data_IF_380164261772
#
_entry.id   IF_380164261772
#
_cell.length_a   1.000
_cell.length_b   1.000
_cell.length_c   1.000
_cell.angle_alpha   90.00
_cell.angle_beta   90.00
_cell.angle_gamma   90.00
#
_symmetry.space_group_name_H-M   'P 1'
#
loop_
_entity.id
_entity.type
_entity.pdbx_description
1 polymer ?
#
# COMPACT_ATOMS: atom_id res chain seq x y z
N UNK A 1 2.98 5.83 9.28
CA UNK A 1 2.40 5.59 10.48
C UNK A 1 3.28 6.01 11.43
N UNK A 2 3.04 6.90 12.78
CA UNK A 2 4.10 6.88 14.48
C UNK A 2 4.12 6.00 14.76
N UNK A 3 5.13 6.12 15.69
CA UNK A 3 5.65 4.88 16.56
C UNK A 3 5.80 6.13 18.35
N UNK A 4 5.28 5.57 19.02
CA UNK A 4 5.31 5.73 20.87
C UNK A 4 6.59 4.64 20.97
N UNK A 5 7.73 5.21 22.27
CA UNK A 5 8.31 4.24 23.79
C UNK A 5 7.25 4.20 24.56
N UNK A 6 6.54 3.08 25.10
CA UNK A 6 5.72 3.11 26.44
C UNK A 6 6.55 2.30 27.24
N UNK A 7 6.61 2.90 28.25
CA UNK A 7 7.21 1.84 29.57
C UNK A 7 5.67 1.01 30.15
N UNK A 8 6.07 -0.18 30.31
CA UNK A 8 5.24 -1.39 30.49
C UNK A 8 5.79 -2.29 32.11
N UNK A 9 4.87 -1.86 32.83
CA UNK A 9 5.52 -3.45 34.33
C UNK A 9 4.78 -4.39 34.13
N UNK A 10 5.27 -5.94 34.12
CA UNK A 10 4.49 -6.53 33.81
C UNK A 10 5.10 -8.00 35.13
N UNK A 11 3.50 -8.31 35.19
CA UNK A 11 4.08 -9.19 36.98
C UNK A 11 4.41 -9.23 38.00
N UNK A 12 5.69 -9.61 38.45
CA UNK A 12 6.48 -9.43 39.54
C UNK A 12 7.23 -8.49 39.15
N UNK A 13 7.06 -7.13 38.71
CA UNK A 13 7.47 -5.81 38.37
C UNK A 13 8.73 -5.51 37.75
N UNK A 14 8.39 -6.31 36.38
CA UNK A 14 9.92 -6.41 35.44
C UNK A 14 9.03 -5.13 34.82
N UNK A 15 9.87 -4.35 34.32
CA UNK A 15 9.84 -3.29 33.85
C UNK A 15 10.76 -3.04 32.21
N UNK A 16 9.79 -3.08 31.14
CA UNK A 16 10.39 -2.99 29.84
C UNK A 16 9.72 -1.35 29.00
N UNK A 17 10.59 -1.39 28.00
CA UNK A 17 10.65 -0.05 27.39
C UNK A 17 9.65 -0.49 26.35
N UNK A 18 8.52 -0.67 25.63
CA UNK A 18 7.92 -1.38 24.53
C UNK A 18 8.03 -0.11 23.57
N UNK A 19 8.98 -0.46 22.21
CA UNK A 19 8.54 0.58 21.10
C UNK A 19 7.08 -0.40 20.15
N UNK A 20 6.44 0.77 19.91
CA UNK A 20 5.49 0.36 19.34
C UNK A 20 4.79 0.94 18.65
N UNK A 21 3.79 1.00 17.48
CA UNK A 21 2.38 1.72 16.50
C UNK A 21 1.86 2.57 17.21
N UNK A 22 1.78 3.78 16.40
CA UNK A 22 0.65 4.93 17.30
C UNK A 22 -0.56 3.58 17.69
N UNK A 23 -1.11 2.68 16.81
CA UNK A 23 -2.20 1.91 16.93
C UNK A 23 -2.31 0.65 18.11
N UNK A 24 -0.77 0.15 18.22
CA UNK A 24 -0.54 -0.86 19.25
C UNK A 24 -0.63 0.18 20.53
N UNK A 25 0.22 0.95 20.44
CA UNK A 25 -0.21 1.86 21.97
C UNK A 25 -1.80 2.40 22.19
N UNK A 26 -2.75 2.49 21.53
CA UNK A 26 -3.83 2.82 21.57
C UNK A 26 -4.63 1.43 22.24
N UNK A 27 -4.09 0.49 21.62
CA UNK A 27 -4.54 -0.68 22.30
C UNK A 27 -4.32 -1.04 23.60
N UNK A 28 -2.83 -1.02 24.11
CA UNK A 28 -2.44 -1.27 24.63
C UNK A 28 -2.63 -0.36 26.55
N UNK A 29 -2.81 0.91 25.89
CA UNK A 29 -3.25 1.80 26.78
C UNK A 29 -4.80 1.32 27.56
N UNK A 30 -5.86 1.13 26.50
CA UNK A 30 -7.12 0.52 26.99
C UNK A 30 -7.10 -0.46 28.36
N UNK A 31 -5.83 -1.11 28.36
CA UNK A 31 -5.80 -2.07 29.41
C UNK A 31 -5.06 -1.69 30.91
N UNK A 32 -5.03 -0.58 31.13
CA UNK A 32 -4.49 0.10 32.04
C UNK A 32 -6.32 0.43 32.81
N UNK A 33 -7.04 -0.03 32.07
CA UNK A 33 -8.47 0.51 32.92
C UNK A 33 -9.15 -0.76 32.57
N UNK A 34 -8.78 -1.76 32.40
CA UNK A 34 -9.38 -3.39 31.91
C UNK A 34 -8.38 -4.67 31.89
N UNK A 35 -9.32 -5.52 32.26
CA UNK A 35 -7.70 -6.60 32.60
C UNK A 35 -8.15 -7.50 31.44
N UNK A 36 -8.97 -7.65 30.53
CA UNK A 36 -10.20 -8.40 29.68
C UNK A 36 -10.50 -7.54 28.81
N UNK A 37 -9.92 -7.59 27.49
CA UNK A 37 -11.35 -6.79 26.56
C UNK A 37 -11.14 -7.83 25.12
N UNK A 38 -12.45 -7.91 24.33
CA UNK A 38 -12.80 -8.63 23.34
C UNK A 38 -12.43 -7.69 21.97
N UNK A 39 -12.28 -8.47 20.95
CA UNK A 39 -12.00 -8.29 19.81
C UNK A 39 -12.76 -7.04 19.29
N UNK A 40 -14.12 -7.03 19.63
CA UNK A 40 -15.13 -5.72 19.38
C UNK A 40 -14.89 -4.55 20.14
N UNK A 41 -14.64 -4.95 21.80
CA UNK A 41 -15.06 -3.99 22.64
C UNK A 41 -13.54 -3.04 21.93
N UNK A 42 -12.50 -3.67 21.71
CA UNK A 42 -11.22 -2.80 21.30
C UNK A 42 -11.33 -1.83 19.70
N UNK A 43 -11.75 -2.58 18.87
CA UNK A 43 -12.57 -2.45 17.65
C UNK A 43 -13.60 -0.91 17.70
N UNK A 44 -14.26 -1.03 18.90
CA UNK A 44 -15.02 0.16 19.23
C UNK A 44 -14.56 1.40 19.94
N UNK A 45 -13.39 1.01 20.89
CA UNK A 45 -12.66 1.79 21.45
C UNK A 45 -11.72 2.49 20.52
N UNK A 46 -11.11 2.16 19.68
CA UNK A 46 -9.86 2.45 19.32
C UNK A 46 -10.34 3.10 17.84
N UNK A 47 -11.76 2.42 17.23
CA UNK A 47 -11.88 3.18 15.65
C UNK A 47 -11.09 2.57 14.60
N UNK A 48 -10.35 1.57 14.51
CA UNK A 48 -8.90 1.18 13.80
C UNK A 48 -9.52 0.31 13.25
N UNK A 49 -9.36 0.37 12.10
CA UNK A 49 -9.68 -0.26 10.86
C UNK A 49 -9.44 -1.91 10.94
N UNK A 50 -10.73 -2.67 10.62
CA UNK A 50 -10.52 -3.89 11.08
C UNK A 50 -9.36 -4.79 10.32
N UNK A 51 -8.54 -4.29 9.43
CA UNK A 51 -7.58 -5.25 8.81
C UNK A 51 -6.40 -4.31 9.73
N UNK A 52 -6.02 -3.34 10.04
CA UNK A 52 -4.92 -3.06 10.71
C UNK A 52 -4.92 -3.64 12.04
N UNK A 53 -6.27 -3.05 12.83
CA UNK A 53 -6.42 -3.82 13.95
C UNK A 53 -6.11 -5.48 14.76
N UNK A 54 -6.61 -6.49 13.34
CA UNK A 54 -6.40 -7.87 13.49
C UNK A 54 -4.73 -7.89 13.34
N UNK A 55 -4.13 -6.73 12.31
CA UNK A 55 -2.42 -6.94 12.17
C UNK A 55 -1.90 -6.47 13.70
N UNK A 56 -2.20 -5.77 14.44
CA UNK A 56 -1.74 -4.91 15.65
C UNK A 56 -1.94 -6.23 16.77
N UNK A 57 -3.06 -6.49 16.87
CA UNK A 57 -3.30 -7.92 17.91
C UNK A 57 -2.44 -9.23 17.49
N UNK A 58 -2.52 -9.35 16.72
CA UNK A 58 -1.72 -10.22 15.59
C UNK A 58 -0.22 -10.36 16.13
N UNK A 59 0.68 -9.24 16.38
CA UNK A 59 2.17 -8.82 16.53
C UNK A 59 2.11 -9.27 18.38
N UNK A 60 0.70 -8.22 18.69
CA UNK A 60 0.95 -8.44 20.47
C UNK A 60 0.99 -9.49 21.02
N UNK A 61 -0.12 -10.39 20.42
CA UNK A 61 -0.27 -11.04 21.24
C UNK A 61 0.27 -13.30 20.50
N UNK A 62 0.21 -13.21 19.08
CA UNK A 62 0.73 -14.08 18.51
C UNK A 62 2.57 -14.45 17.91
N UNK A 63 3.28 -13.53 18.34
CA UNK A 63 4.61 -13.55 17.87
C UNK A 63 5.44 -13.77 18.99
N UNK A 64 5.94 -14.88 19.11
CA UNK A 64 7.13 -15.33 20.44
C UNK A 64 8.07 -14.64 20.76
N UNK A 65 8.18 -14.25 21.88
CA UNK A 65 9.11 -13.24 22.57
C UNK A 65 8.52 -11.81 22.14
N UNK A 66 7.23 -11.47 21.82
CA UNK A 66 7.14 -9.85 21.66
C UNK A 66 5.29 -10.11 22.16
N UNK A 67 4.63 -11.34 22.64
CA UNK A 67 2.97 -11.62 22.51
C UNK A 67 3.10 -10.98 23.77
N UNK A 68 3.13 -9.71 24.69
CA UNK A 68 2.76 -8.64 25.44
C UNK A 68 1.41 -9.14 25.85
N UNK A 69 0.25 -9.24 24.72
CA UNK A 69 -0.99 -10.00 25.15
C UNK A 69 -0.65 -11.10 25.11
N UNK A 70 -1.73 -11.71 25.77
CA UNK A 70 -2.29 -13.48 25.34
C UNK A 70 -3.85 -13.20 25.07
N UNK A 71 -4.03 -14.15 23.88
CA UNK A 71 -5.24 -14.66 22.86
C UNK A 71 -6.02 -15.62 23.75
N UNK A 72 -7.38 -15.84 23.75
CA UNK A 72 -8.08 -16.62 24.15
C UNK A 72 -9.44 -16.66 23.17
N UNK A 73 -9.92 -17.59 22.65
CA UNK A 73 -8.85 -19.06 22.22
C UNK A 73 -7.57 -18.45 21.56
N UNK A 74 -6.49 -19.83 22.29
CA UNK A 74 -4.78 -19.09 21.33
C UNK A 74 -4.61 -19.94 20.16
N UNK A 75 -4.68 -19.09 18.85
CA UNK A 75 -4.34 -19.37 17.60
C UNK A 75 -3.39 -18.32 16.76
N UNK A 76 -3.56 -18.75 15.73
CA UNK A 76 -2.16 -17.56 14.41
C UNK A 76 -3.45 -16.89 14.19
N UNK A 77 -4.81 -16.70 14.20
CA UNK A 77 -4.86 -15.88 13.40
C UNK A 77 -6.33 -15.33 14.18
N UNK A 78 -6.54 -13.84 14.24
CA UNK A 78 -7.34 -12.90 15.45
C UNK A 78 -8.90 -12.67 14.45
N UNK A 79 -9.55 -13.60 15.44
CA UNK A 79 -11.25 -13.36 15.43
C UNK A 79 -11.87 -12.18 15.98
N UNK A 80 -13.23 -12.13 15.55
CA UNK A 80 -13.78 -10.74 16.23
C UNK A 80 -14.52 -11.41 17.33
N UNK A 81 -14.61 -12.87 17.70
CA UNK A 81 -15.03 -13.52 19.36
C UNK A 81 -14.06 -13.82 19.86
N UNK A 82 -12.15 -12.92 19.58
CA UNK A 82 -11.26 -13.23 20.50
C UNK A 82 -11.06 -12.44 21.51
N UNK A 83 -10.93 -12.80 22.77
CA UNK A 83 -10.84 -11.41 23.90
C UNK A 83 -9.16 -12.23 24.31
N UNK A 84 -8.65 -11.02 24.17
CA UNK A 84 -7.21 -10.59 25.02
C UNK A 84 -6.75 -9.95 26.31
N UNK A 85 -5.90 -10.56 26.78
CA UNK A 85 -5.27 -10.08 28.27
C UNK A 85 -4.08 -10.02 28.32
N UNK A 86 -3.66 -9.02 28.77
CA UNK A 86 -2.07 -8.67 29.61
C UNK A 86 -1.49 -10.34 29.79
N UNK A 87 -0.16 -10.26 28.99
CA UNK A 87 0.58 -11.19 29.34
C UNK A 87 1.47 -11.01 30.75
N UNK A 88 1.02 -11.31 31.80
CA UNK A 88 1.79 -10.81 32.73
C UNK A 88 2.91 -11.74 32.90
N UNK A 89 3.45 -13.29 32.07
CA UNK A 89 4.32 -14.01 32.35
C UNK A 89 5.49 -13.37 30.74
N UNK A 90 5.11 -12.24 30.56
CA UNK A 90 5.97 -11.48 29.18
C UNK A 90 7.36 -11.67 30.02
N UNK A 91 8.50 -12.54 29.10
CA UNK A 91 9.82 -11.86 29.63
C UNK A 91 10.33 -11.68 28.47
N UNK A 92 11.67 -11.27 28.24
CA UNK A 92 13.18 -10.67 27.23
C UNK A 92 13.82 -10.12 28.00
N UNK A 93 14.95 -10.88 26.81
CA UNK A 93 16.12 -10.62 27.05
C UNK A 93 16.85 -9.08 27.45
N UNK A 94 16.28 -8.25 26.38
CA UNK A 94 16.35 -6.49 26.20
C UNK A 94 15.58 -5.87 26.99
N UNK A 95 15.72 -4.72 27.96
CA UNK A 95 14.97 -4.10 28.34
C UNK A 95 13.87 -3.18 27.34
N UNK A 96 14.69 -2.38 26.30
CA UNK A 96 14.04 -2.22 25.21
C UNK A 96 13.46 -3.19 24.28
N UNK A 97 12.16 -3.23 24.03
CA UNK A 97 11.57 -4.54 23.18
C UNK A 97 10.93 -3.82 21.90
N UNK A 98 11.32 -3.44 20.81
CA UNK A 98 10.59 -3.33 19.41
C UNK A 98 9.49 -4.46 18.97
N UNK A 99 8.11 -4.11 19.41
CA UNK A 99 7.35 -4.61 18.65
C UNK A 99 6.79 -3.67 17.42
N UNK A 100 7.62 -4.49 16.20
CA UNK A 100 7.13 -4.02 14.89
C UNK A 100 5.73 -4.17 14.78
N UNK A 101 4.77 -3.98 14.15
CA UNK A 101 3.58 -4.40 13.62
C UNK A 101 3.90 -5.13 12.59
N UNK A 102 3.33 -6.53 12.50
CA UNK A 102 3.86 -7.90 11.83
C UNK A 102 3.47 -6.66 10.05
N UNK A 103 4.72 -6.91 9.29
CA UNK A 103 4.80 -5.74 8.57
C UNK A 103 3.97 -6.91 6.97
N UNK A 104 3.22 -5.75 6.38
CA UNK A 104 2.35 -6.34 5.34
C UNK A 104 2.82 -7.15 4.67
N UNK A 105 2.72 -8.63 5.04
CA UNK A 105 3.21 -9.46 4.12
C UNK A 105 2.88 -9.42 2.67
N UNK A 106 3.39 -8.25 1.50
CA UNK A 106 3.12 -8.01 -0.02
C UNK A 106 1.83 -6.76 0.89
N UNK A 107 2.03 -5.43 0.90
CA UNK A 107 0.92 -4.26 0.27
C UNK A 107 -0.53 -5.38 -0.26
N UNK A 108 -1.15 -5.12 0.53
CA UNK A 108 -2.94 -5.58 0.72
C UNK A 108 -3.14 -5.55 -1.43
N UNK A 109 -3.54 -7.01 -1.95
CA UNK A 109 -3.42 -7.03 -3.36
C UNK A 109 -4.48 -5.98 -3.82
N UNK A 110 -5.37 -5.28 -2.89
CA UNK A 110 -6.43 -4.05 -3.14
C UNK A 110 -4.92 -3.07 -3.23
N UNK A 111 -4.16 -2.68 -2.80
CA UNK A 111 -3.57 -1.82 -2.54
C UNK A 111 -2.33 -1.23 -3.91
N UNK A 112 -2.25 -2.44 -3.68
CA UNK A 112 -1.39 -2.92 -4.91
C UNK A 112 -1.46 -2.17 -6.19
N UNK A 113 -3.28 -3.10 -6.44
CA UNK A 113 -3.67 -2.94 -7.92
C UNK A 113 -3.84 -0.92 -7.79
N UNK A 114 -4.30 -0.53 -6.73
CA UNK A 114 -4.58 1.26 -7.19
C UNK A 114 -3.34 1.96 -6.93
N UNK A 115 -2.26 1.32 -6.27
CA UNK A 115 -0.88 2.05 -6.61
C UNK A 115 -0.41 1.61 -8.11
N UNK A 116 -0.53 0.55 -8.66
CA UNK A 116 -0.19 0.11 -10.31
C UNK A 116 -1.19 0.83 -10.86
N UNK A 117 -2.23 1.30 -10.49
CA UNK A 117 -3.22 2.23 -11.62
C UNK A 117 -3.02 3.64 -11.39
N UNK A 118 -2.66 3.87 -10.06
CA UNK A 118 -2.37 5.43 -9.73
C UNK A 118 -0.89 5.68 -10.79
N UNK A 119 -0.23 4.57 -10.76
CA UNK A 119 1.15 4.99 -12.06
C UNK A 119 1.10 4.98 -13.37
N UNK A 120 -0.23 4.09 -14.00
CA UNK A 120 -0.85 3.94 -15.09
C UNK A 120 -1.32 5.29 -15.23
N UNK A 121 -1.79 5.63 -14.58
CA UNK A 121 -3.10 7.12 -15.00
C UNK A 121 -1.66 8.53 -15.12
N UNK A 122 -0.83 8.17 -14.11
CA UNK A 122 0.33 9.16 -14.71
C UNK A 122 1.17 9.29 -15.41
N UNK A 123 1.15 8.12 -16.12
CA UNK A 123 1.88 7.84 -17.39
C UNK A 123 0.91 8.01 -18.77
N UNK A 124 -0.47 8.10 -18.69
CA UNK A 124 -1.07 8.85 -19.90
C UNK A 124 -0.56 9.95 -20.56
N UNK A 125 -0.29 11.07 -19.67
CA UNK A 125 0.28 12.45 -20.01
C UNK A 125 1.21 12.61 -20.90
N UNK A 126 2.43 11.96 -19.96
CA UNK A 126 3.89 11.76 -20.64
C UNK A 126 3.55 10.98 -22.25
N UNK A 127 2.87 9.94 -21.98
CA UNK A 127 2.86 9.10 -23.54
C UNK A 127 1.97 10.17 -24.35
N UNK A 128 1.19 10.61 -24.09
CA UNK A 128 0.70 11.71 -25.30
C UNK A 128 1.07 12.86 -25.44
N UNK A 129 2.01 13.70 -24.98
CA UNK A 129 2.99 14.82 -24.71
C UNK A 129 3.85 14.10 -25.70
N UNK A 130 4.49 12.63 -25.53
CA UNK A 130 5.63 12.36 -26.68
C UNK A 130 4.97 12.15 -28.19
N UNK A 131 4.15 11.70 -27.94
CA UNK A 131 3.29 11.04 -28.86
C UNK A 131 3.08 12.47 -30.23
N UNK A 132 2.45 13.94 -29.37
CA UNK A 132 2.54 15.04 -29.58
C UNK A 132 3.36 16.06 -29.67
N UNK A 133 4.68 15.77 -29.33
CA UNK A 133 5.54 16.19 -30.04
C UNK A 133 6.87 15.59 -31.27
N UNK A 134 6.29 14.26 -31.47
CA UNK A 134 6.85 13.56 -32.65
C UNK A 134 5.62 13.83 -33.55
N UNK A 135 4.88 13.75 -33.36
CA UNK A 135 3.54 14.31 -34.67
C UNK A 135 3.64 15.47 -35.32
N UNK A 136 4.09 16.46 -34.14
CA UNK A 136 4.40 17.86 -34.40
C UNK A 136 5.38 18.19 -35.43
N UNK A 137 6.42 17.42 -35.13
CA UNK A 137 7.62 18.11 -35.83
C UNK A 137 7.81 16.95 -36.96
N UNK A 138 6.98 15.59 -37.81
CA UNK A 138 6.75 14.73 -38.53
C UNK A 138 5.73 14.71 -39.36
N UNK A 139 4.74 16.01 -38.50
CA UNK A 139 3.60 16.07 -39.62
C UNK A 139 2.87 14.76 -39.94
N UNK A 140 3.64 13.88 -40.72
CA UNK A 140 2.96 12.63 -40.98
C UNK A 140 3.68 11.38 -40.52
N UNK A 141 3.31 9.99 -39.99
CA UNK A 141 4.16 9.24 -39.41
C UNK A 141 3.31 7.57 -39.45
N UNK A 142 4.15 6.67 -39.56
CA UNK A 142 3.34 5.51 -39.44
C UNK A 142 3.09 4.99 -38.22
N UNK A 143 2.01 4.07 -38.04
CA UNK A 143 1.89 3.63 -36.46
C UNK A 143 3.35 2.83 -35.77
N UNK A 144 3.78 1.87 -36.60
CA UNK A 144 5.24 1.66 -35.76
C UNK A 144 6.22 2.48 -35.87
N UNK A 145 6.55 3.47 -36.49
CA UNK A 145 7.34 4.46 -36.31
C UNK A 145 7.00 5.58 -34.98
N UNK A 146 5.61 5.60 -34.94
CA UNK A 146 5.37 6.43 -34.05
C UNK A 146 5.64 5.74 -32.84
N UNK A 147 5.36 4.55 -32.70
CA UNK A 147 5.62 3.03 -31.35
C UNK A 147 7.01 3.49 -30.78
N UNK A 148 7.79 3.25 -32.01
CA UNK A 148 9.30 3.13 -32.13
C UNK A 148 9.52 4.17 -31.16
N UNK A 149 9.13 5.51 -31.87
CA UNK A 149 10.25 6.62 -31.49
C UNK A 149 9.41 6.88 -30.23
N UNK A 150 8.24 6.87 -29.94
CA UNK A 150 7.28 7.44 -28.00
C UNK A 150 8.29 6.34 -27.38
N UNK A 151 8.40 5.23 -27.39
CA UNK A 151 9.30 3.61 -26.46
C UNK A 151 10.58 4.56 -26.47
N UNK A 152 11.35 4.86 -27.13
CA UNK A 152 12.56 5.52 -27.90
C UNK A 152 12.79 6.84 -26.55
N UNK A 153 11.59 7.37 -27.06
CA UNK A 153 11.37 9.06 -26.04
C UNK A 153 11.59 9.09 -24.40
N UNK A 154 10.50 7.51 -24.15
CA UNK A 154 10.29 7.47 -22.69
C UNK A 154 11.13 6.66 -21.97
N UNK A 155 11.94 5.72 -22.46
CA UNK A 155 12.77 4.38 -22.46
C UNK A 155 13.61 5.31 -20.82
N UNK A 156 14.37 6.63 -20.61
CA UNK A 156 14.96 7.21 -19.58
C UNK A 156 13.61 7.22 -18.62
N UNK A 157 12.74 7.14 -18.45
CA UNK A 157 11.32 7.22 -17.53
C UNK A 157 11.00 6.02 -17.04
N UNK A 158 10.38 5.59 -18.20
CA UNK A 158 9.51 4.05 -18.16
C UNK A 158 9.31 3.48 -19.81
N UNK A 159 9.23 2.14 -19.61
CA UNK A 159 9.09 1.23 -21.11
C UNK A 159 7.50 1.93 -21.30
N UNK A 160 7.67 2.27 -22.11
CA UNK A 160 5.70 2.41 -22.39
C UNK A 160 5.27 1.08 -23.17
N UNK A 161 4.28 0.43 -22.91
CA UNK A 161 3.81 -0.26 -23.18
C UNK A 161 3.08 -0.23 -25.05
N UNK A 162 2.99 -0.72 -26.29
CA UNK A 162 2.40 -0.77 -27.12
C UNK A 162 1.34 -0.42 -26.98
N UNK A 163 0.25 -1.27 -26.10
CA UNK A 163 -1.10 -1.00 -26.49
C UNK A 163 -1.34 -0.18 -25.42
N UNK A 164 -0.55 0.60 -24.41
CA UNK A 164 -0.76 2.15 -24.37
C UNK A 164 -0.89 3.26 -25.07
N UNK A 165 0.28 3.26 -25.94
CA UNK A 165 0.79 3.75 -26.99
C UNK A 165 -0.79 4.19 -28.41
N UNK A 166 -0.72 2.90 -28.18
CA UNK A 166 -2.12 2.63 -29.12
C UNK A 166 -3.29 3.55 -28.49
N UNK A 167 -3.83 2.92 -27.45
CA UNK A 167 -5.03 3.42 -26.83
C UNK A 167 -4.94 5.07 -26.43
N UNK A 168 -3.16 5.64 -26.33
CA UNK A 168 -3.34 7.39 -26.50
C UNK A 168 -3.10 7.86 -28.07
N UNK A 169 -2.87 7.21 -28.88
CA UNK A 169 -3.25 8.03 -30.22
C UNK A 169 -4.79 8.15 -30.77
N UNK A 170 -5.06 6.83 -30.13
CA UNK A 170 -6.91 6.71 -30.40
C UNK A 170 -7.80 7.82 -29.73
N UNK A 171 -7.41 8.19 -28.27
CA UNK A 171 -8.05 9.43 -27.52
C UNK A 171 -6.83 10.98 -28.62
N UNK A 172 -6.16 10.75 -28.94
CA UNK A 172 -5.80 11.90 -29.44
C UNK A 172 -6.37 12.17 -31.37
N UNK A 173 -6.73 11.23 -31.04
CA UNK A 173 -8.07 11.10 -32.69
C UNK A 173 -9.35 11.62 -32.32
N UNK A 174 -10.18 11.16 -31.38
CA UNK A 174 -11.02 11.76 -30.99
C UNK A 174 -11.18 13.20 -30.43
N UNK A 175 -10.08 13.53 -29.92
CA UNK A 175 -9.65 14.57 -29.84
C UNK A 175 -9.48 15.99 -30.84
N UNK A 176 -9.61 15.30 -32.27
CA UNK A 176 -8.83 15.87 -33.23
C UNK A 176 -7.38 17.06 -33.30
N UNK A 177 -6.28 15.99 -32.34
CA UNK A 177 -4.81 16.10 -32.70
C UNK A 177 -4.22 16.00 -33.47
N UNK A 178 -4.73 14.15 -34.35
CA UNK A 178 -4.15 13.63 -35.03
C UNK A 178 -5.62 12.60 -36.17
N UNK A 179 -5.13 12.44 -37.28
CA UNK A 179 -6.44 11.93 -38.02
C UNK A 179 -5.30 10.74 -38.59
N UNK A 180 -6.09 9.88 -38.86
CA UNK A 180 -5.61 8.52 -39.84
C UNK A 180 -6.17 9.32 -41.07
N UNK A 181 -4.52 8.35 -42.20
CA UNK A 181 -4.89 8.98 -43.47
C UNK A 181 -5.75 8.39 -44.07
N UNK A 182 -6.85 8.76 -45.34
CA UNK A 182 -7.71 8.43 -45.87
C UNK A 182 -7.83 7.45 -46.65
N UNK A 183 -6.28 6.97 -46.98
CA UNK A 183 -5.89 6.33 -48.04
C UNK A 183 -5.35 4.90 -47.78
N UNK A 184 -4.23 5.26 -46.94
CA UNK A 184 -3.61 4.54 -45.90
C UNK A 184 -3.84 4.62 -44.51
N UNK A 185 -4.60 3.49 -44.36
CA UNK A 185 -4.96 3.63 -42.33
C UNK A 185 -3.36 3.52 -41.65
N UNK A 186 -2.63 3.09 -42.01
CA UNK A 186 -1.58 2.79 -41.05
C UNK A 186 -0.70 4.53 -41.33
N UNK A 187 -0.82 5.33 -41.91
CA UNK A 187 -0.39 6.55 -41.63
C UNK A 187 -1.69 7.55 -40.70
N UNK A 188 -0.83 8.22 -39.83
CA UNK A 188 -1.45 9.20 -39.04
C UNK A 188 -0.57 10.32 -39.41
N UNK A 189 -1.70 11.47 -39.07
CA UNK A 189 -1.53 13.06 -39.70
C UNK A 189 -1.78 13.68 -38.58
N UNK A 190 -0.76 14.94 -37.91
CA UNK A 190 -1.19 15.74 -37.00
C UNK A 190 -1.66 16.78 -37.70
N UNK A 191 -2.99 17.85 -36.65
CA UNK A 191 -4.23 18.74 -37.42
C UNK A 191 -3.57 20.00 -37.01
N UNK A 192 -3.10 19.57 -35.73
CA UNK A 192 -2.99 21.35 -35.19
C UNK A 192 -1.57 22.02 -35.32
#
# INVERSE_FOLDING_TARGET
MGTADIKAVFGKNQKHELNVSTFQMCVLMLFNNSDRLSYKEIEQATEIPASDLKRCLQSMACVKGKNVLRKEPMSKDIAEEDSFVVNERFTSKFYKVKIGTVAAQKETEPEKQETRQRVKEDRKPQIEAAIMRIMKSRRVLDHNNIITEVTKQLQSRFLANPTEIKKRIESLIERDFLERDSTDRKLYRYLA
#
